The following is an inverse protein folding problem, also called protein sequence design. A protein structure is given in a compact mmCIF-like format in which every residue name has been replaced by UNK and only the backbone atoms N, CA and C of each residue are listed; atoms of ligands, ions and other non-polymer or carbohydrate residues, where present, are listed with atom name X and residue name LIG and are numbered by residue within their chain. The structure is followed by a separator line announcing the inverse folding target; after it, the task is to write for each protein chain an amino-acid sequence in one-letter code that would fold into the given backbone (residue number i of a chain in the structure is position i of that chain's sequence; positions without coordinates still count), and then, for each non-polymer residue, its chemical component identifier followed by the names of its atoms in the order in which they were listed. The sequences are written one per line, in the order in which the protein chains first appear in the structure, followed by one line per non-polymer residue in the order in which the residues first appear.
data_IF_873447881117
#
_entry.id   IF_873447881117
#
_cell.length_a   1.000
_cell.length_b   1.000
_cell.length_c   1.000
_cell.angle_alpha   90.00
_cell.angle_beta   90.00
_cell.angle_gamma   90.00
#
_symmetry.space_group_name_H-M   'P 1'
#
loop_
_entity.id
_entity.type
_entity.pdbx_description
1 polymer ?
#
# COMPACT_ATOMS: atom_id res chain seq x y z
N UNK A 1 -14.91 28.32 -14.31
CA UNK A 1 -14.68 30.03 -15.85
C UNK A 1 -15.21 29.81 -16.58
N UNK A 2 -16.10 30.65 -16.82
CA UNK A 2 -17.19 30.90 -17.80
C UNK A 2 -16.74 32.36 -18.18
N UNK A 3 -16.50 32.86 -19.56
CA UNK A 3 -16.29 34.16 -20.01
C UNK A 3 -17.70 34.59 -20.44
N UNK A 4 -17.54 35.64 -20.17
CA UNK A 4 -19.22 36.56 -20.16
C UNK A 4 -18.57 37.18 -21.32
N UNK A 5 -19.52 36.95 -22.72
CA UNK A 5 -19.72 38.07 -23.70
C UNK A 5 -20.26 39.32 -23.98
N UNK A 6 -19.85 40.07 -23.49
CA UNK A 6 -20.89 41.79 -23.13
C UNK A 6 -20.57 41.62 -24.93
N UNK A 7 -21.51 42.05 -25.38
CA UNK A 7 -22.46 42.74 -26.91
C UNK A 7 -22.37 44.05 -26.70
N UNK A 8 -21.66 44.59 -27.09
CA UNK A 8 -22.54 46.43 -26.90
C UNK A 8 -23.01 46.75 -28.27
N UNK A 9 -24.70 47.37 -27.87
CA UNK A 9 -25.25 47.41 -28.69
C UNK A 9 -25.02 49.41 -28.64
N UNK A 10 -24.56 49.67 -30.07
CA UNK A 10 -25.03 51.04 -29.99
C UNK A 10 -26.76 51.69 -30.65
N UNK A 11 -26.99 52.95 -29.18
CA UNK A 11 -27.79 52.88 -28.95
C UNK A 11 -28.04 54.54 -30.50
N UNK A 12 -29.13 54.46 -31.06
CA UNK A 12 -29.45 55.32 -32.06
C UNK A 12 -30.53 56.29 -31.01
N UNK A 13 -30.36 57.76 -30.88
CA UNK A 13 -31.30 58.52 -30.14
C UNK A 13 -33.28 58.55 -31.38
N UNK A 14 -34.29 58.31 -30.39
CA UNK A 14 -35.23 59.18 -30.68
C UNK A 14 -36.19 59.42 -29.58
N UNK A 15 -36.85 60.29 -29.20
CA UNK A 15 -37.62 60.91 -28.31
C UNK A 15 -38.81 60.62 -28.06
N UNK A 16 -39.50 60.24 -27.14
CA UNK A 16 -40.79 59.66 -26.50
C UNK A 16 -41.47 58.71 -25.98
N UNK A 17 -41.33 58.44 -24.99
CA UNK A 17 -42.54 57.81 -24.16
C UNK A 17 -41.61 57.10 -23.04
N UNK A 18 -41.72 57.30 -21.69
CA UNK A 18 -41.46 56.28 -20.74
C UNK A 18 -42.50 55.53 -20.53
N UNK A 19 -42.04 54.08 -20.44
CA UNK A 19 -43.00 53.23 -20.17
C UNK A 19 -42.38 52.86 -18.97
N UNK A 20 -42.03 52.87 -17.50
CA UNK A 20 -41.36 51.79 -16.44
C UNK A 20 -42.24 50.44 -16.38
N UNK A 21 -41.10 49.77 -17.15
CA UNK A 21 -41.46 48.74 -17.08
C UNK A 21 -40.69 47.91 -15.62
N UNK A 22 -41.37 47.68 -14.59
CA UNK A 22 -40.17 46.74 -13.27
C UNK A 22 -39.87 46.00 -13.50
N UNK A 23 -38.66 45.27 -14.06
CA UNK A 23 -38.32 43.89 -14.05
C UNK A 23 -38.18 43.55 -12.09
N UNK A 24 -38.96 42.57 -12.00
CA UNK A 24 -39.16 42.08 -10.57
C UNK A 24 -37.90 40.86 -11.35
N UNK A 25 -36.77 40.88 -10.51
CA UNK A 25 -35.80 40.00 -10.51
C UNK A 25 -36.20 39.17 -8.91
N UNK A 26 -36.80 37.83 -9.78
CA UNK A 26 -37.09 36.86 -7.97
C UNK A 26 -35.29 36.60 -8.14
N UNK A 27 -35.16 36.68 -6.98
CA UNK A 27 -33.82 35.97 -6.52
C UNK A 27 -34.69 34.55 -5.52
N UNK A 28 -34.32 33.80 -6.59
CA UNK A 28 -34.45 32.29 -5.91
C UNK A 28 -33.25 31.85 -4.99
N UNK A 29 -33.11 32.36 -3.96
CA UNK A 29 -32.25 32.00 -3.33
C UNK A 29 -32.24 30.18 -2.99
N UNK A 30 -31.55 29.74 -3.90
CA UNK A 30 -31.29 27.92 -3.58
C UNK A 30 -30.79 28.43 -2.08
N UNK A 31 -31.59 27.91 -1.08
CA UNK A 31 -30.87 27.69 0.25
C UNK A 31 -30.15 26.48 0.03
N UNK A 32 -29.17 26.05 -0.22
CA UNK A 32 -28.48 24.75 0.29
C UNK A 32 -28.52 24.47 1.58
N UNK A 33 -29.71 23.62 1.69
CA UNK A 33 -29.72 22.31 2.94
C UNK A 33 -28.93 22.24 3.39
N UNK A 34 -27.85 22.79 3.97
CA UNK A 34 -26.35 22.16 4.53
C UNK A 34 -27.06 20.82 5.17
N UNK A 35 -26.90 19.77 4.79
CA UNK A 35 -27.71 18.36 5.31
C UNK A 35 -26.79 17.97 6.70
N UNK A 36 -26.90 18.60 7.78
CA UNK A 36 -26.08 17.77 8.96
C UNK A 36 -25.98 16.00 8.55
N UNK A 37 -24.94 15.92 8.93
CA UNK A 37 -24.50 14.28 8.89
C UNK A 37 -24.98 14.06 10.12
N UNK A 38 -25.47 12.62 10.04
CA UNK A 38 -26.50 12.01 10.89
C UNK A 38 -25.59 10.64 11.37
N UNK A 39 -25.85 10.71 12.77
CA UNK A 39 -25.43 9.62 13.17
C UNK A 39 -26.67 8.35 13.27
N UNK A 40 -26.23 7.29 12.93
CA UNK A 40 -27.41 5.78 12.93
C UNK A 40 -26.25 5.18 13.60
N UNK A 41 -27.19 4.55 14.63
CA UNK A 41 -26.54 3.39 15.89
C UNK A 41 -26.42 2.05 15.24
N UNK A 42 -25.62 1.19 15.57
CA UNK A 42 -26.09 -0.20 15.58
C UNK A 42 -25.93 -1.09 17.02
N UNK A 43 -26.65 -1.99 17.46
CA UNK A 43 -26.37 -3.14 18.24
C UNK A 43 -26.93 -4.35 18.00
N UNK A 44 -26.44 -5.42 18.81
CA UNK A 44 -27.11 -6.96 18.20
C UNK A 44 -28.56 -6.70 18.90
N UNK A 45 -29.16 -6.33 19.93
CA UNK A 45 -30.59 -6.06 20.11
C UNK A 45 -31.62 -5.33 19.88
N UNK A 46 -30.68 -4.22 19.04
CA UNK A 46 -31.91 -3.16 18.07
C UNK A 46 -32.36 -2.44 19.31
N UNK A 47 -32.02 -2.27 20.24
CA UNK A 47 -32.43 -1.19 21.62
C UNK A 47 -32.46 -0.08 20.99
N UNK A 48 -32.77 1.11 21.83
CA UNK A 48 -32.82 2.27 21.67
C UNK A 48 -32.87 3.25 20.03
N UNK A 49 -33.30 2.17 19.18
CA UNK A 49 -33.73 2.37 17.55
C UNK A 49 -32.76 2.30 17.11
N UNK A 50 -31.24 1.86 17.08
CA UNK A 50 -30.15 1.02 16.81
C UNK A 50 -30.81 0.20 15.97
N UNK A 51 -30.18 -0.08 14.68
CA UNK A 51 -30.51 -1.16 13.98
C UNK A 51 -29.43 -2.92 14.47
N UNK A 52 -29.60 -3.46 14.02
CA UNK A 52 -29.28 -4.64 14.53
C UNK A 52 -28.29 -5.40 13.84
N UNK A 53 -28.17 -4.77 12.40
CA UNK A 53 -26.93 -5.18 11.47
C UNK A 53 -26.52 -4.02 11.06
N UNK A 54 -25.40 -3.81 10.50
CA UNK A 54 -24.30 -3.32 10.12
C UNK A 54 -24.52 -2.74 8.66
N UNK A 55 -25.00 -4.09 7.85
CA UNK A 55 -25.45 -3.45 6.53
C UNK A 55 -26.74 -3.00 6.54
N UNK A 56 -28.05 -2.43 7.39
CA UNK A 56 -28.84 -2.02 7.38
C UNK A 56 -28.89 -0.96 7.71
N UNK A 57 -27.75 -0.51 8.70
CA UNK A 57 -27.55 1.03 8.93
C UNK A 57 -26.64 1.83 7.46
N UNK A 58 -25.65 1.52 6.79
CA UNK A 58 -24.83 1.42 5.72
C UNK A 58 -25.50 2.21 4.77
N UNK A 59 -27.07 0.49 4.55
CA UNK A 59 -28.18 0.88 3.36
C UNK A 59 -28.76 2.26 3.80
N UNK A 60 -28.68 2.58 5.13
CA UNK A 60 -29.83 3.77 5.36
C UNK A 60 -28.98 5.13 5.45
N UNK A 61 -27.93 4.97 5.56
CA UNK A 61 -26.74 6.34 5.69
C UNK A 61 -26.51 6.71 4.50
N UNK A 62 -27.09 7.98 4.49
CA UNK A 62 -26.27 9.22 3.48
C UNK A 62 -24.79 9.73 3.56
N UNK A 63 -24.19 10.23 2.17
CA UNK A 63 -22.89 10.65 2.00
C UNK A 63 -22.72 11.71 2.97
N UNK A 64 -21.58 11.51 4.01
CA UNK A 64 -21.58 11.61 5.55
C UNK A 64 -21.45 11.77 6.24
N UNK A 65 -22.37 10.64 6.67
CA UNK A 65 -23.35 10.01 8.08
C UNK A 65 -21.69 9.35 8.52
N UNK A 66 -22.43 8.90 10.03
CA UNK A 66 -21.55 8.03 10.42
C UNK A 66 -22.24 6.93 11.40
N UNK A 67 -22.03 5.94 11.07
CA UNK A 67 -22.40 4.45 11.81
C UNK A 67 -21.65 4.29 13.27
N UNK A 68 -22.31 3.92 13.83
CA UNK A 68 -21.72 4.12 15.13
C UNK A 68 -21.92 2.53 15.61
N UNK A 69 -21.34 1.87 16.26
CA UNK A 69 -21.15 0.17 16.34
C UNK A 69 -20.63 -0.73 17.42
N UNK A 70 -21.81 -0.64 17.97
CA UNK A 70 -21.64 -1.13 19.54
C UNK A 70 -21.37 -2.50 19.89
N UNK A 71 -20.06 -2.43 20.62
CA UNK A 71 -19.34 -3.79 21.14
C UNK A 71 -20.41 -4.96 20.48
N UNK A 72 -20.17 -6.05 19.90
CA UNK A 72 -20.67 -7.12 19.46
C UNK A 72 -20.07 -8.06 19.02
N UNK A 73 -20.83 -8.93 18.30
CA UNK A 73 -20.58 -10.25 17.21
C UNK A 73 -21.75 -9.98 15.72
N UNK A 74 -21.17 -9.52 14.60
CA UNK A 74 -21.73 -9.07 13.48
C UNK A 74 -21.58 -9.90 12.33
N UNK A 75 -22.31 -10.83 11.98
CA UNK A 75 -21.90 -11.85 11.11
C UNK A 75 -22.29 -11.17 9.75
N UNK A 76 -21.80 -10.53 9.13
CA UNK A 76 -21.63 -9.87 8.25
C UNK A 76 -20.55 -9.56 6.99
N UNK A 77 -20.78 -9.51 5.94
CA UNK A 77 -19.93 -8.60 4.54
C UNK A 77 -20.61 -7.86 4.01
N UNK A 78 -19.66 -6.57 4.38
CA UNK A 78 -20.52 -5.29 5.20
C UNK A 78 -20.34 -4.10 3.94
N UNK A 79 -20.53 -3.67 2.77
CA UNK A 79 -20.22 -3.41 1.69
C UNK A 79 -20.54 -1.73 1.97
N UNK A 80 -19.73 -1.05 1.36
CA UNK A 80 -20.23 0.62 1.19
C UNK A 80 -19.30 0.92 0.37
N UNK A 81 -20.49 2.09 -0.43
CA UNK A 81 -20.70 2.43 -1.59
C UNK A 81 -20.93 3.82 -2.10
N UNK A 82 -20.46 4.55 -0.73
CA UNK A 82 -20.94 5.89 -0.35
C UNK A 82 -19.94 6.51 0.79
N UNK A 83 -19.74 8.10 0.53
CA UNK A 83 -18.99 8.31 1.47
C UNK A 83 -19.45 8.77 3.26
N UNK A 84 -19.24 7.60 4.05
CA UNK A 84 -19.51 7.40 5.39
C UNK A 84 -18.43 6.69 6.50
N UNK A 85 -18.80 7.33 7.60
CA UNK A 85 -17.95 7.04 8.50
C UNK A 85 -18.40 5.33 9.22
N UNK A 86 -17.95 4.30 9.48
CA UNK A 86 -18.01 3.34 10.21
C UNK A 86 -17.05 3.21 11.35
N UNK A 87 -17.54 3.54 12.34
CA UNK A 87 -17.18 3.31 13.60
C UNK A 87 -17.42 2.49 14.48
N UNK A 88 -16.36 1.64 15.09
CA UNK A 88 -16.40 0.67 16.08
C UNK A 88 -16.07 1.21 17.39
N UNK A 89 -16.31 0.13 18.43
CA UNK A 89 -15.90 0.75 20.17
C UNK A 89 -14.76 -0.32 20.05
N UNK A 90 -13.91 0.01 19.41
CA UNK A 90 -12.46 -0.88 19.63
C UNK A 90 -13.08 -2.47 19.12
N UNK A 91 -11.61 -3.26 19.52
CA UNK A 91 -12.00 -4.80 19.43
C UNK A 91 -12.77 -5.48 20.06
N UNK A 92 -13.75 -4.95 20.51
CA UNK A 92 -14.81 -5.58 21.11
C UNK A 92 -16.31 -5.13 19.99
N UNK A 93 -15.87 -4.51 19.11
CA UNK A 93 -16.85 -4.46 17.83
C UNK A 93 -16.41 -5.53 16.89
N UNK A 94 -17.16 -6.06 16.59
CA UNK A 94 -16.62 -7.72 15.87
C UNK A 94 -17.17 -8.07 14.48
N UNK A 95 -16.45 -7.88 13.16
CA UNK A 95 -16.97 -8.50 11.75
C UNK A 95 -16.77 -9.56 11.76
N UNK A 96 -17.80 -10.76 12.20
CA UNK A 96 -17.28 -12.20 11.39
C UNK A 96 -17.54 -12.68 10.62
N UNK A 97 -16.71 -12.36 9.15
CA UNK A 97 -17.38 -12.87 7.76
C UNK A 97 -17.08 -14.42 7.68
N UNK A 98 -17.35 -15.31 8.41
CA UNK A 98 -16.85 -16.93 8.31
C UNK A 98 -18.12 -17.41 7.42
N UNK A 99 -17.38 -18.05 6.47
CA UNK A 99 -18.40 -18.20 5.20
C UNK A 99 -18.78 -17.09 4.09
N UNK A 100 -18.41 -15.70 4.24
CA UNK A 100 -18.69 -14.60 3.38
C UNK A 100 -17.36 -14.27 2.72
N UNK A 101 -17.63 -13.54 1.82
CA UNK A 101 -16.63 -13.11 0.98
C UNK A 101 -15.64 -12.37 2.07
N UNK A 102 -15.58 -11.23 1.99
CA UNK A 102 -14.92 -10.39 2.43
C UNK A 102 -15.41 -9.93 4.06
N UNK A 103 -14.81 -9.27 5.06
CA UNK A 103 -15.15 -8.67 6.04
C UNK A 103 -15.88 -6.92 5.96
N UNK A 104 -14.97 -6.15 5.17
CA UNK A 104 -15.69 -5.00 4.66
C UNK A 104 -15.41 -4.71 3.13
N UNK A 105 -16.40 -4.35 2.28
CA UNK A 105 -15.94 -4.18 0.78
C UNK A 105 -16.23 -2.69 0.81
N UNK A 106 -15.04 -1.62 0.32
CA UNK A 106 -15.57 -0.13 0.10
C UNK A 106 -15.67 -0.76 -1.47
N UNK A 107 -16.42 -0.18 -1.66
CA UNK A 107 -17.14 -0.88 -3.61
C UNK A 107 -17.05 0.45 -4.77
N UNK A 108 -16.06 1.06 -5.21
CA UNK A 108 -16.02 1.79 -6.19
C UNK A 108 -16.20 1.56 -7.38
N UNK A 109 -16.62 -0.07 -7.87
CA UNK A 109 -15.97 -0.90 -8.68
C UNK A 109 -17.09 -0.14 -10.14
N UNK A 110 -18.09 0.24 -9.76
CA UNK A 110 -18.92 1.04 -11.08
C UNK A 110 -18.36 2.07 -11.93
N UNK A 111 -17.23 2.91 -11.20
CA UNK A 111 -16.43 3.82 -11.70
C UNK A 111 -15.07 3.67 -12.36
N UNK A 112 -14.25 2.09 -12.14
CA UNK A 112 -13.21 1.99 -12.45
C UNK A 112 -12.65 2.19 -13.92
N UNK A 113 -11.68 2.39 -14.19
CA UNK A 113 -10.24 2.97 -13.44
C UNK A 113 -10.28 4.04 -12.23
N UNK A 114 -11.55 4.82 -11.99
CA UNK A 114 -11.76 6.18 -11.38
C UNK A 114 -12.14 5.73 -10.42
N UNK A 115 -11.53 6.37 -9.40
CA UNK A 115 -12.34 6.60 -8.08
C UNK A 115 -14.13 6.42 -8.16
N UNK A 116 -14.67 5.55 -7.07
CA UNK A 116 -16.12 5.81 -7.38
C UNK A 116 -16.41 5.88 -6.06
N UNK A 117 -16.19 6.24 -5.12
CA UNK A 117 -16.25 6.18 -3.34
C UNK A 117 -15.03 6.74 -3.03
N UNK A 118 -15.59 7.60 -2.29
CA UNK A 118 -14.32 8.58 -1.50
C UNK A 118 -14.84 9.13 0.03
N UNK A 119 -14.07 9.05 0.76
CA UNK A 119 -14.21 9.54 1.97
C UNK A 119 -14.82 8.93 2.68
N UNK A 120 -14.52 7.70 2.93
CA UNK A 120 -14.71 6.70 3.44
C UNK A 120 -13.85 6.51 4.78
N UNK A 121 -14.43 6.49 5.83
CA UNK A 121 -13.56 5.84 7.45
C UNK A 121 -14.26 4.45 7.82
N UNK A 122 -12.97 3.76 8.43
CA UNK A 122 -13.32 2.34 8.80
C UNK A 122 -12.58 2.65 10.19
N UNK A 123 -12.76 2.69 11.55
CA UNK A 123 -12.10 2.58 12.43
C UNK A 123 -12.79 1.82 14.21
N UNK A 124 -11.54 1.05 14.50
CA UNK A 124 -11.96 0.60 15.68
C UNK A 124 -12.47 -0.74 15.68
N UNK A 125 -12.56 -1.32 14.66
CA UNK A 125 -13.16 -2.43 14.31
C UNK A 125 -12.19 -3.88 14.30
N UNK A 126 -13.10 -5.14 14.82
CA UNK A 126 -12.04 -6.60 14.41
C UNK A 126 -13.00 -6.88 13.43
N UNK A 127 -12.19 -7.52 12.04
CA UNK A 127 -12.53 -7.63 11.24
C UNK A 127 -11.70 -9.37 10.92
N UNK A 128 -12.67 -10.64 10.76
CA UNK A 128 -12.33 -11.84 10.88
C UNK A 128 -13.04 -12.88 10.24
N UNK A 129 -11.99 -13.97 10.09
CA UNK A 129 -12.81 -14.90 9.51
C UNK A 129 -13.51 -14.82 8.31
N UNK A 130 -13.53 -13.73 7.11
CA UNK A 130 -13.34 -14.19 5.51
C UNK A 130 -13.07 -14.98 4.75
N UNK A 131 -13.49 -15.13 3.68
CA UNK A 131 -12.84 -16.25 3.05
C UNK A 131 -11.71 -15.61 2.21
N UNK A 132 -11.71 -14.46 1.93
CA UNK A 132 -10.82 -13.25 1.21
C UNK A 132 -10.41 -12.59 2.25
N UNK A 133 -10.87 -10.82 1.82
CA UNK A 133 -10.02 -10.24 1.68
C UNK A 133 -10.41 -9.58 4.01
N UNK A 134 -9.75 -9.43 4.92
CA UNK A 134 -10.39 -8.66 5.54
C UNK A 134 -11.21 -7.75 5.60
N UNK A 135 -10.34 -6.86 4.65
CA UNK A 135 -10.86 -5.47 4.44
C UNK A 135 -10.72 -4.87 2.51
N UNK A 136 -11.76 -5.39 1.74
CA UNK A 136 -11.21 -4.87 0.50
C UNK A 136 -11.47 -3.46 0.12
N UNK A 137 -10.61 -2.75 -0.51
CA UNK A 137 -10.83 -1.32 -0.81
C UNK A 137 -10.67 -0.99 -2.37
N UNK A 138 -11.70 -0.90 -3.46
CA UNK A 138 -11.59 -1.09 -4.95
C UNK A 138 -11.91 0.30 -5.26
N UNK A 139 -11.42 0.65 -6.47
CA UNK A 139 -11.40 2.02 -7.00
C UNK A 139 -12.28 3.31 -6.02
N UNK A 140 -11.14 3.61 -5.12
CA UNK A 140 -11.58 4.37 -3.97
C UNK A 140 -10.30 5.45 -3.60
N UNK A 141 -10.88 6.90 -3.16
CA UNK A 141 -10.01 7.71 -2.59
C UNK A 141 -10.10 8.08 -1.19
N UNK A 142 -9.35 9.21 -0.87
CA UNK A 142 -9.38 9.32 0.76
C UNK A 142 -10.13 8.50 1.61
N UNK A 143 -9.47 7.62 1.64
CA UNK A 143 -9.76 6.36 2.76
C UNK A 143 -8.71 6.04 3.54
N UNK A 144 -9.68 6.41 4.75
CA UNK A 144 -9.32 5.95 6.02
C UNK A 144 -9.47 4.94 7.03
N UNK A 145 -8.52 3.56 7.16
CA UNK A 145 -8.10 2.60 8.20
C UNK A 145 -7.96 2.69 9.06
N UNK A 146 -8.20 2.98 10.11
CA UNK A 146 -7.49 3.40 11.57
C UNK A 146 -7.85 2.63 12.63
N UNK A 147 -6.94 1.84 13.43
CA UNK A 147 -7.14 1.39 14.84
C UNK A 147 -7.78 -0.18 14.60
N UNK A 148 -8.16 -0.63 13.40
CA UNK A 148 -8.42 -1.99 13.07
C UNK A 148 -7.51 -2.91 13.46
N UNK A 149 -8.37 -4.12 13.93
CA UNK A 149 -7.65 -5.67 14.23
C UNK A 149 -8.35 -6.20 12.93
N UNK A 150 -7.57 -6.60 11.88
CA UNK A 150 -7.65 -7.66 11.08
C UNK A 150 -6.99 -8.93 11.05
N UNK A 151 -7.70 -9.63 11.09
CA UNK A 151 -7.14 -11.19 11.86
C UNK A 151 -7.61 -12.14 11.56
N UNK A 152 -6.73 -13.01 11.21
CA UNK A 152 -6.92 -15.06 10.77
C UNK A 152 -8.24 -14.55 9.47
N UNK A 153 -8.25 -14.01 7.94
CA UNK A 153 -9.33 -14.23 6.79
C UNK A 153 -8.40 -14.80 6.27
N UNK A 154 -8.99 -14.67 5.21
CA UNK A 154 -8.42 -16.12 3.94
C UNK A 154 -8.42 -17.51 3.81
N UNK A 155 -10.07 -17.96 4.42
CA UNK A 155 -10.49 -18.97 4.71
C UNK A 155 -10.71 -19.77 3.78
N UNK A 156 -10.96 -19.21 2.39
CA UNK A 156 -10.95 -20.21 1.30
C UNK A 156 -9.82 -20.57 0.49
N UNK A 157 -8.36 -19.96 0.97
CA UNK A 157 -7.24 -20.26 0.33
C UNK A 157 -6.75 -21.27 0.50
N UNK A 158 -6.87 -22.43 -0.91
CA UNK A 158 -5.82 -23.46 -1.23
C UNK A 158 -4.60 -23.53 -1.45
N UNK A 159 -3.58 -23.37 -0.53
CA UNK A 159 -2.10 -23.41 -0.61
C UNK A 159 -1.62 -24.26 -0.92
N UNK A 160 -2.30 -25.38 -1.16
CA UNK A 160 -1.58 -26.69 -1.70
C UNK A 160 -2.02 -26.99 -3.14
N UNK A 161 -2.69 -26.12 -3.74
CA UNK A 161 -3.16 -25.85 -5.39
C UNK A 161 -2.59 -24.75 -6.16
N UNK A 162 -1.64 -24.28 -4.90
CA UNK A 162 -0.93 -22.97 -5.23
C UNK A 162 -1.94 -22.08 -6.59
N UNK A 163 -3.35 -21.94 -6.18
CA UNK A 163 -4.21 -21.03 -6.58
C UNK A 163 -5.24 -20.40 -5.36
N UNK A 164 -5.65 -19.28 -5.68
CA UNK A 164 -6.79 -18.34 -4.93
C UNK A 164 -7.83 -19.28 -5.22
N UNK A 165 -7.93 -20.52 -5.47
CA UNK A 165 -8.94 -21.29 -5.55
C UNK A 165 -9.91 -20.86 -6.74
N UNK A 166 -11.23 -21.54 -7.08
CA UNK A 166 -11.86 -21.57 -7.98
C UNK A 166 -13.19 -20.23 -7.53
N UNK A 167 -12.18 -18.89 -7.43
CA UNK A 167 -12.90 -17.71 -6.92
C UNK A 167 -13.49 -16.97 -8.24
N UNK A 168 -14.61 -16.96 -8.18
CA UNK A 168 -14.97 -16.07 -9.38
C UNK A 168 -14.99 -14.44 -8.96
N UNK A 169 -13.61 -14.43 -8.40
CA UNK A 169 -13.17 -12.64 -8.32
C UNK A 169 -12.86 -12.06 -9.57
N UNK A 170 -13.69 -11.92 -10.71
CA UNK A 170 -13.65 -11.36 -11.38
C UNK A 170 -12.99 -10.03 -12.11
N UNK A 171 -12.69 -9.67 -10.66
CA UNK A 171 -11.80 -8.20 -10.59
C UNK A 171 -10.25 -8.33 -10.08
N UNK A 172 -10.44 -9.47 -9.64
CA UNK A 172 -8.43 -9.94 -9.47
C UNK A 172 -7.89 -10.24 -10.51
N UNK A 173 -6.71 -9.68 -10.46
CA UNK A 173 -5.99 -10.71 -11.35
C UNK A 173 -5.62 -11.57 -10.86
N UNK A 174 -5.37 -13.08 -10.37
CA UNK A 174 -4.94 -14.10 -9.95
C UNK A 174 -3.04 -13.99 -10.07
N UNK A 175 -2.65 -13.87 -9.25
CA UNK A 175 -0.99 -13.83 -9.30
C UNK A 175 -0.95 -15.06 -7.97
N UNK A 176 -0.86 -16.19 -8.27
CA UNK A 176 -0.57 -17.12 -7.53
C UNK A 176 -0.26 -16.80 -6.31
N UNK A 177 0.22 -15.55 -5.65
CA UNK A 177 0.47 -15.59 -4.32
C UNK A 177 0.15 -14.37 -3.96
N UNK A 178 -0.80 -13.58 -4.47
CA UNK A 178 -2.02 -12.20 -4.21
C UNK A 178 -2.94 -12.58 -3.77
N UNK A 179 -3.32 -13.70 -3.47
CA UNK A 179 -4.74 -14.34 -2.85
C UNK A 179 -5.01 -13.98 -1.42
N UNK A 180 -5.94 -12.89 -0.86
CA UNK A 180 -6.48 -13.10 0.44
C UNK A 180 -5.59 -11.69 1.42
N UNK A 181 -5.26 -10.80 1.30
CA UNK A 181 -4.93 -10.22 2.40
C UNK A 181 -5.41 -9.86 3.28
N UNK A 182 -5.27 -9.26 4.67
CA UNK A 182 -5.87 -8.70 5.36
C UNK A 182 -6.75 -7.59 5.12
N UNK A 183 -5.68 -6.85 4.51
CA UNK A 183 -6.38 -5.18 3.47
C UNK A 183 -5.43 -5.37 1.86
N UNK A 184 -6.69 -5.03 1.49
CA UNK A 184 -6.38 -4.74 0.12
C UNK A 184 -6.65 -3.66 -0.27
N UNK A 185 -5.69 -2.56 -1.17
CA UNK A 185 -5.90 -1.54 -1.42
C UNK A 185 -5.88 -1.40 -2.98
N UNK A 186 -7.23 -1.91 -4.04
CA UNK A 186 -7.02 -2.16 -5.39
C UNK A 186 -7.42 -0.57 -6.02
N UNK A 187 -6.45 0.12 -6.57
CA UNK A 187 -7.03 1.35 -7.50
C UNK A 187 -6.80 2.16 -6.50
N UNK A 188 -6.73 2.14 -5.54
CA UNK A 188 -6.81 3.32 -4.38
C UNK A 188 -5.96 4.47 -4.05
N UNK A 189 -6.26 5.83 -4.08
CA UNK A 189 -5.42 7.03 -3.99
C UNK A 189 -5.81 7.77 -2.66
N UNK A 190 -4.76 8.83 -2.39
CA UNK A 190 -4.58 9.31 -1.59
C UNK A 190 -5.22 9.21 0.04
N UNK A 191 -5.14 7.90 0.45
CA UNK A 191 -5.70 7.47 1.43
C UNK A 191 -4.55 6.71 2.62
N UNK A 192 -5.27 6.86 3.91
CA UNK A 192 -4.33 6.91 4.92
C UNK A 192 -4.93 5.20 5.68
N UNK A 193 -3.50 4.21 5.73
CA UNK A 193 -4.05 3.41 6.41
C UNK A 193 -3.10 3.48 7.80
N UNK A 194 -3.71 3.38 9.02
CA UNK A 194 -2.72 3.75 10.47
C UNK A 194 -3.41 3.31 11.88
N UNK A 195 -2.07 2.77 12.46
CA UNK A 195 -2.42 1.88 13.75
C UNK A 195 -2.98 0.61 13.60
N UNK A 196 -3.80 0.09 12.58
CA UNK A 196 -4.17 -1.12 12.19
C UNK A 196 -3.15 -2.59 12.51
N UNK A 197 -3.34 -3.52 13.29
CA UNK A 197 -2.57 -4.56 13.66
C UNK A 197 -3.47 -5.88 12.37
N UNK A 198 -2.47 -6.58 11.20
CA UNK A 198 -3.25 -7.44 10.32
C UNK A 198 -2.02 -8.48 10.59
N UNK A 199 -2.87 -9.36 11.19
CA UNK A 199 -2.07 -10.41 11.65
C UNK A 199 -2.74 -12.06 11.18
N UNK A 200 -1.97 -13.09 10.88
CA UNK A 200 -2.25 -14.47 10.94
C UNK A 200 -3.54 -14.54 9.09
N UNK A 201 -3.49 -13.25 8.29
CA UNK A 201 -3.72 -13.97 7.41
C UNK A 201 -2.92 -14.36 6.23
N UNK A 202 -3.18 -14.86 5.20
CA UNK A 202 -2.23 -14.98 4.24
C UNK A 202 -1.13 -14.09 3.74
N UNK A 203 -1.33 -12.69 3.04
CA UNK A 203 -0.98 -11.98 2.98
C UNK A 203 -1.03 -10.53 4.29
N UNK A 204 -0.06 -9.81 4.32
CA UNK A 204 -0.61 -8.65 5.01
C UNK A 204 -1.60 -7.17 4.53
N UNK A 205 -0.82 -6.25 4.09
CA UNK A 205 -1.18 -5.31 3.83
C UNK A 205 -0.87 -5.30 2.12
N UNK A 206 -1.74 -5.29 0.92
CA UNK A 206 -1.58 -4.97 -0.06
C UNK A 206 -1.95 -4.12 -1.30
N UNK A 207 -1.35 -3.47 -1.47
CA UNK A 207 -1.39 -1.89 -2.77
C UNK A 207 -1.62 -2.46 -4.39
N UNK A 208 -2.30 -2.32 -4.46
CA UNK A 208 -2.58 -2.99 -6.30
C UNK A 208 -3.09 -2.09 -7.01
N UNK A 209 -2.78 -1.81 -8.49
CA UNK A 209 -2.97 -1.22 -9.74
C UNK A 209 -4.59 -2.18 -10.53
N UNK A 210 -5.30 -2.92 -10.43
CA UNK A 210 -5.84 -3.46 -11.16
C UNK A 210 -7.38 -2.97 -11.62
N UNK A 211 -7.93 -2.21 -10.60
CA UNK A 211 -8.85 -1.48 -10.95
C UNK A 211 -8.75 0.49 -11.16
N UNK A 212 -7.39 0.56 -11.09
CA UNK A 212 -7.27 2.09 -11.15
C UNK A 212 -5.65 2.58 -10.94
N UNK A 213 -5.32 3.41 -11.00
CA UNK A 213 -3.75 4.26 -10.43
C UNK A 213 -4.06 4.02 -8.91
N UNK A 214 -2.76 3.32 -8.35
CA UNK A 214 -2.55 3.50 -7.15
C UNK A 214 -1.72 4.20 -6.11
N UNK A 215 -1.74 5.04 -5.60
CA UNK A 215 -0.85 6.00 -5.68
C UNK A 215 -1.06 7.10 -4.08
N UNK A 216 0.00 7.91 -3.39
CA UNK A 216 -0.12 8.83 -2.40
C UNK A 216 -0.60 8.06 -1.10
N UNK A 217 -0.94 6.76 -1.20
CA UNK A 217 -1.08 6.59 0.62
C UNK A 217 -0.33 6.34 1.54
N UNK A 218 -0.12 6.60 2.65
CA UNK A 218 0.17 7.07 3.82
C UNK A 218 -0.70 4.97 4.57
N UNK A 219 1.25 4.70 4.69
CA UNK A 219 0.67 2.80 5.15
C UNK A 219 1.87 3.29 6.68
N UNK A 220 1.09 3.63 7.60
CA UNK A 220 1.70 3.99 9.00
C UNK A 220 1.44 3.41 10.39
N UNK A 221 2.48 3.42 11.14
CA UNK A 221 2.17 2.53 12.37
C UNK A 221 1.55 1.35 12.57
N UNK A 222 1.38 0.82 11.62
CA UNK A 222 0.34 -0.65 11.59
C UNK A 222 1.80 -1.24 12.02
N UNK A 223 1.39 -2.66 12.74
CA UNK A 223 1.57 -3.83 13.19
C UNK A 223 1.03 -4.74 12.13
N UNK A 224 2.12 -5.25 11.33
CA UNK A 224 1.80 -6.25 10.32
C UNK A 224 2.64 -7.66 10.94
N UNK A 225 1.86 -8.66 10.93
CA UNK A 225 3.09 -9.85 11.53
C UNK A 225 2.16 -11.22 11.51
N UNK A 226 2.84 -12.56 11.20
CA UNK A 226 2.35 -12.99 11.48
C UNK A 226 1.43 -13.68 10.31
N UNK A 227 1.35 -13.07 9.02
CA UNK A 227 0.79 -13.13 8.03
C UNK A 227 1.86 -13.93 7.02
N UNK A 228 1.56 -15.65 7.20
CA UNK A 228 2.69 -16.61 7.05
C UNK A 228 3.39 -16.94 5.67
N UNK A 229 2.38 -16.77 4.42
CA UNK A 229 1.87 -17.26 3.10
C UNK A 229 2.85 -16.40 2.48
N UNK A 230 2.51 -15.06 2.50
CA UNK A 230 2.96 -13.81 1.47
C UNK A 230 3.56 -13.00 2.42
N UNK A 231 3.96 -11.19 1.86
CA UNK A 231 4.69 -10.30 2.24
C UNK A 231 4.11 -9.55 3.60
N UNK A 232 4.57 -9.12 4.16
CA UNK A 232 3.92 -7.86 5.16
C UNK A 232 3.26 -7.02 4.66
N UNK A 233 3.91 -6.15 3.59
CA UNK A 233 3.05 -4.87 3.20
C UNK A 233 3.59 -4.83 1.39
N UNK A 234 2.91 -5.04 0.44
CA UNK A 234 3.14 -5.22 -1.09
C UNK A 234 2.62 -4.19 -1.42
N UNK A 235 3.77 -3.64 -2.55
CA UNK A 235 2.94 -2.67 -3.33
C UNK A 235 3.44 -3.77 -4.53
N UNK A 236 2.17 -3.42 -5.74
CA UNK A 236 2.64 -4.49 -6.95
C UNK A 236 1.67 -4.05 -8.06
N UNK A 237 2.34 -3.29 -9.30
CA UNK A 237 1.87 -3.45 -10.40
C UNK A 237 1.61 -4.05 -11.35
N UNK A 238 -0.20 -4.84 -10.40
CA UNK A 238 -0.46 -5.64 -11.78
C UNK A 238 -0.85 -5.66 -13.12
N UNK A 239 -1.47 -6.69 -13.61
CA UNK A 239 -2.41 -6.64 -15.14
C UNK A 239 -3.80 -5.74 -14.28
N UNK A 240 -4.40 -4.94 -15.73
CA UNK A 240 -5.53 -4.53 -14.90
C UNK A 240 -6.57 -5.36 -14.78
N UNK A 241 -7.90 -5.18 -14.21
CA UNK A 241 -8.79 -5.97 -14.17
C UNK A 241 -9.36 -6.09 -14.95
N UNK A 242 -10.52 -7.12 -15.52
CA UNK A 242 -10.96 -7.44 -16.69
C UNK A 242 -12.13 -6.16 -17.03
N UNK A 243 -12.68 -5.63 -16.10
CA UNK A 243 -13.54 -4.19 -15.82
C UNK A 243 -13.04 -3.16 -16.06
N UNK A 244 -12.23 -2.95 -16.10
CA UNK A 244 -11.81 -1.85 -16.67
C UNK A 244 -11.18 -1.42 -18.19
N UNK A 245 -11.27 -2.86 -18.81
CA UNK A 245 -11.46 -2.57 -20.47
C UNK A 245 -9.89 -2.04 -21.02
N UNK A 246 -9.10 -1.89 -19.82
CA UNK A 246 -7.40 -1.28 -20.00
C UNK A 246 -6.76 -2.93 -20.00
N UNK A 247 -5.74 -2.31 -21.36
CA UNK A 247 -4.63 -3.18 -22.06
C UNK A 247 -3.09 -2.94 -21.04
N UNK A 248 -3.01 -2.75 -20.36
CA UNK A 248 -1.89 -2.01 -19.66
C UNK A 248 -2.20 -1.91 -18.19
N UNK A 249 -0.95 -2.28 -17.06
CA UNK A 249 -0.89 -1.85 -15.47
C UNK A 249 -1.00 -0.31 -15.30
N UNK A 250 -1.82 0.40 -14.70
CA UNK A 250 -2.14 1.60 -13.94
C UNK A 250 -0.98 2.45 -13.39
N UNK A 251 -0.25 1.63 -12.88
CA UNK A 251 0.80 2.19 -11.89
C UNK A 251 0.70 2.38 -10.46
N UNK A 252 1.25 1.64 -9.68
CA UNK A 252 1.52 1.64 -8.16
C UNK A 252 2.62 2.76 -8.04
N UNK A 253 2.36 4.08 -6.89
CA UNK A 253 3.36 4.76 -7.06
C UNK A 253 3.71 5.92 -6.05
N UNK A 254 4.53 6.45 -5.51
CA UNK A 254 4.16 7.65 -4.56
C UNK A 254 3.71 7.24 -2.75
N UNK A 255 3.79 6.18 -3.02
CA UNK A 255 3.33 5.81 -1.48
C UNK A 255 4.55 6.02 -0.40
N UNK A 256 4.00 6.07 0.69
CA UNK A 256 4.80 6.17 1.98
C UNK A 256 4.45 5.13 3.09
N UNK A 257 5.32 4.37 3.10
CA UNK A 257 5.37 2.82 4.13
C UNK A 257 6.14 3.40 5.41
N UNK A 258 5.86 3.66 6.56
CA UNK A 258 6.56 4.38 7.51
C UNK A 258 5.85 4.04 8.79
N UNK A 259 6.89 4.02 9.55
CA UNK A 259 6.62 3.49 11.13
C UNK A 259 6.18 1.77 11.38
N UNK A 260 5.75 1.20 9.92
CA UNK A 260 5.17 0.28 10.79
C UNK A 260 6.08 -1.11 11.03
N UNK A 261 5.86 -1.86 12.10
CA UNK A 261 6.65 -2.98 12.31
C UNK A 261 6.00 -4.32 11.12
N UNK A 262 6.39 -4.63 10.58
CA UNK A 262 6.80 -6.10 9.54
C UNK A 262 7.65 -6.94 10.31
N UNK A 263 7.21 -8.07 10.67
CA UNK A 263 7.49 -9.40 11.10
C UNK A 263 7.20 -10.70 11.37
N UNK A 264 7.43 -11.96 11.13
CA UNK A 264 7.39 -12.97 11.11
C UNK A 264 6.35 -13.21 9.69
N UNK A 265 6.30 -12.36 8.76
CA UNK A 265 4.99 -12.91 7.41
C UNK A 265 6.43 -13.58 6.42
N UNK A 266 5.41 -13.85 5.85
CA UNK A 266 6.00 -14.85 4.49
C UNK A 266 6.90 -16.24 4.93
N UNK A 267 7.04 -16.93 5.98
CA UNK A 267 7.49 -17.60 7.00
C UNK A 267 7.07 -19.07 6.42
N UNK A 268 5.99 -19.40 6.03
CA UNK A 268 5.83 -20.92 5.16
C UNK A 268 5.46 -20.53 3.56
N UNK A 269 5.67 -19.46 2.32
CA UNK A 269 5.35 -19.12 1.62
C UNK A 269 7.41 -18.26 1.64
N UNK A 270 7.13 -17.39 0.87
CA UNK A 270 8.35 -16.82 0.29
C UNK A 270 8.47 -15.07 0.53
N UNK A 271 7.30 -14.79 1.11
CA UNK A 271 7.25 -12.98 1.60
C UNK A 271 7.99 -12.45 2.35
N UNK A 272 8.90 -11.06 1.76
CA UNK A 272 9.31 -9.99 2.16
C UNK A 272 8.59 -9.32 3.34
N UNK A 273 9.14 -8.90 3.88
CA UNK A 273 8.60 -7.97 4.74
C UNK A 273 8.18 -6.46 4.31
N UNK A 274 8.74 -5.72 3.24
CA UNK A 274 8.22 -4.90 2.18
C UNK A 274 8.36 -5.83 0.61
N UNK A 275 7.66 -6.11 0.10
CA UNK A 275 7.29 -6.14 -1.25
C UNK A 275 7.40 -4.94 -2.37
N UNK A 276 7.84 -4.32 -3.32
CA UNK A 276 7.86 -3.81 -4.43
C UNK A 276 8.04 -4.23 -5.74
N UNK A 277 6.77 -4.79 -6.94
CA UNK A 277 6.73 -5.19 -7.44
C UNK A 277 6.09 -5.25 -8.53
N UNK A 278 6.85 -5.12 -10.26
CA UNK A 278 6.78 -4.64 -11.57
C UNK A 278 6.43 -5.95 -12.55
N UNK A 279 6.02 -6.97 -12.20
CA UNK A 279 6.53 -7.92 -12.81
C UNK A 279 6.02 -7.93 -14.73
N UNK A 280 4.95 -7.38 -15.18
CA UNK A 280 4.87 -7.41 -16.15
C UNK A 280 5.16 -6.59 -17.28
N UNK A 281 5.06 -6.23 -18.50
CA UNK A 281 5.18 -4.91 -19.19
C UNK A 281 4.04 -3.97 -19.17
N UNK A 282 4.82 -2.76 -19.13
CA UNK A 282 4.49 -1.58 -18.49
C UNK A 282 3.72 -1.28 -16.84
N UNK A 283 4.34 -2.14 -16.75
CA UNK A 283 4.15 -2.52 -14.98
C UNK A 283 4.60 -1.24 -14.34
N UNK A 284 4.28 -0.24 -13.31
CA UNK A 284 5.42 0.53 -12.63
C UNK A 284 5.05 0.95 -11.57
N UNK A 285 6.28 0.55 -10.70
CA UNK A 285 6.16 0.65 -9.02
C UNK A 285 7.32 1.86 -8.82
N UNK A 286 6.81 2.86 -8.72
CA UNK A 286 8.22 3.99 -8.41
C UNK A 286 7.76 5.13 -7.62
N UNK A 287 9.14 5.80 -7.12
CA UNK A 287 8.65 7.02 -6.59
C UNK A 287 8.12 6.54 -4.77
N UNK A 288 8.04 5.47 -4.21
CA UNK A 288 7.53 5.05 -3.14
C UNK A 288 8.65 5.30 -2.25
N UNK A 289 8.04 5.31 -0.74
CA UNK A 289 9.04 5.37 0.02
C UNK A 289 8.81 4.56 1.52
N UNK A 290 10.18 3.75 2.06
CA UNK A 290 9.79 2.63 2.53
C UNK A 290 10.99 3.69 4.14
N UNK A 291 10.04 3.98 5.32
CA UNK A 291 10.95 4.75 5.64
C UNK A 291 10.74 4.76 7.38
N UNK A 292 11.85 4.51 8.02
CA UNK A 292 11.47 4.01 9.59
C UNK A 292 10.40 3.05 10.01
N UNK A 293 10.86 1.73 9.32
CA UNK A 293 10.29 0.84 9.66
C UNK A 293 10.87 -0.04 10.84
N UNK A 294 10.37 -0.96 11.42
CA UNK A 294 10.99 -2.25 11.92
C UNK A 294 10.67 -3.20 11.03
N UNK A 295 11.56 -4.29 10.40
CA UNK A 295 11.48 -5.39 9.51
C UNK A 295 11.86 -6.66 9.59
N UNK A 296 11.52 -7.47 10.15
CA UNK A 296 12.58 -8.41 11.33
C UNK A 296 11.32 -10.03 11.12
N UNK A 297 12.63 -10.77 10.88
CA UNK A 297 12.12 -12.36 11.02
C UNK A 297 11.08 -12.71 9.87
N UNK A 298 10.68 -12.01 9.17
CA UNK A 298 10.71 -12.37 7.90
C UNK A 298 11.15 -13.71 6.92
N UNK A 299 9.85 -14.03 6.27
CA UNK A 299 10.16 -15.42 5.48
C UNK A 299 11.05 -15.44 4.66
N UNK A 300 11.16 -14.15 3.89
CA UNK A 300 12.08 -13.88 2.72
C UNK A 300 13.22 -12.07 2.70
N UNK A 301 13.78 -12.00 2.16
CA UNK A 301 14.17 -10.74 2.47
C UNK A 301 13.45 -9.05 3.10
N UNK A 302 13.80 -8.76 3.76
CA UNK A 302 13.42 -7.75 4.18
C UNK A 302 12.70 -6.65 3.41
N UNK A 303 13.27 -6.13 2.68
CA UNK A 303 12.32 -5.18 1.39
C UNK A 303 12.97 -6.23 -0.10
N UNK A 304 11.82 -6.78 -0.35
CA UNK A 304 11.97 -7.41 -2.01
C UNK A 304 12.08 -5.77 -3.37
N UNK A 305 12.33 -5.98 -4.03
CA UNK A 305 12.15 -4.72 -5.32
C UNK A 305 12.60 -5.77 -6.21
N UNK A 306 11.41 -6.14 -6.97
CA UNK A 306 11.36 -7.23 -7.84
C UNK A 306 11.17 -6.95 -9.21
N UNK A 307 11.49 -6.79 -10.58
CA UNK A 307 11.01 -7.54 -11.98
C UNK A 307 11.73 -8.64 -12.69
N UNK A 308 11.19 -9.98 -12.65
CA UNK A 308 11.31 -11.03 -13.64
C UNK A 308 10.90 -10.75 -14.97
N UNK A 309 10.59 -9.83 -15.41
CA UNK A 309 10.04 -9.60 -16.59
C UNK A 309 11.67 -9.52 -17.90
N UNK A 310 11.66 -10.31 -18.31
CA UNK A 310 12.86 -10.23 -19.27
C UNK A 310 12.27 -9.28 -20.44
N UNK A 311 13.85 -8.90 -21.46
CA UNK A 311 13.96 -7.71 -22.33
C UNK A 311 13.51 -8.74 -23.77
N UNK A 312 13.06 -8.42 -25.19
CA UNK A 312 12.34 -7.13 -24.87
C UNK A 312 10.51 -6.45 -24.45
N UNK A 313 10.71 -5.96 -23.67
CA UNK A 313 8.92 -6.01 -22.85
C UNK A 313 8.80 -4.58 -23.74
N UNK A 314 7.99 -4.39 -24.11
CA UNK A 314 7.18 -3.25 -24.86
C UNK A 314 5.89 -2.96 -24.06
N UNK A 315 5.02 -2.21 -23.34
CA UNK A 315 6.01 -0.87 -22.90
C UNK A 315 6.90 -1.02 -21.70
N UNK A 316 8.22 -0.79 -21.15
CA UNK A 316 9.30 -1.12 -20.59
C UNK A 316 8.63 -0.97 -19.04
N UNK A 317 9.15 -2.05 -17.97
CA UNK A 317 9.51 -1.90 -16.89
C UNK A 317 9.53 -0.72 -15.79
N UNK A 318 8.95 -0.10 -14.76
CA UNK A 318 9.64 0.61 -14.71
C UNK A 318 9.98 0.43 -12.66
N UNK A 319 10.97 0.90 -12.43
CA UNK A 319 11.56 0.21 -10.80
C UNK A 319 11.82 1.44 -10.39
N UNK A 320 11.93 2.36 -10.49
CA UNK A 320 13.01 3.48 -10.15
C UNK A 320 12.51 4.30 -9.63
N UNK A 321 13.36 5.73 -9.11
CA UNK A 321 13.31 6.39 -7.99
C UNK A 321 12.43 6.03 -6.53
N UNK A 322 12.21 4.75 -6.12
CA UNK A 322 12.36 4.44 -4.63
C UNK A 322 13.67 4.52 -3.93
N UNK A 323 12.64 4.23 -2.76
CA UNK A 323 13.61 5.42 -1.74
C UNK A 323 13.06 4.42 -0.45
N UNK A 324 14.89 3.99 0.50
CA UNK A 324 14.57 2.92 1.22
C UNK A 324 15.07 3.68 2.24
N UNK A 325 14.72 4.45 3.29
CA UNK A 325 15.42 5.11 4.20
C UNK A 325 15.04 4.80 5.94
N UNK A 326 16.09 5.01 6.94
CA UNK A 326 15.98 4.67 8.12
C UNK A 326 15.75 3.76 8.63
N UNK A 327 15.42 2.66 7.99
CA UNK A 327 14.61 1.36 9.07
C UNK A 327 15.90 0.15 9.33
N UNK A 328 14.98 -0.33 10.24
CA UNK A 328 16.03 -1.05 11.00
C UNK A 328 15.92 -2.75 10.61
N UNK A 329 16.57 -3.64 9.81
CA UNK A 329 16.57 -4.93 9.43
C UNK A 329 17.59 -5.57 10.47
N UNK A 330 16.11 -6.69 10.78
CA UNK A 330 17.12 -8.05 11.53
C UNK A 330 16.29 -9.37 11.26
N UNK A 331 17.34 -10.21 10.99
CA UNK A 331 16.49 -11.69 10.67
C UNK A 331 16.12 -12.48 9.71
N UNK A 332 15.90 -11.47 8.67
CA UNK A 332 15.15 -11.51 7.40
C UNK A 332 15.74 -13.06 7.05
N UNK A 333 14.70 -13.90 6.12
CA UNK A 333 15.32 -14.90 5.44
C UNK A 333 15.76 -14.30 4.35
N UNK A 334 16.55 -15.78 3.40
CA UNK A 334 17.34 -15.48 1.74
C UNK A 334 15.86 -15.16 1.35
N UNK A 335 16.35 -14.54 -0.24
CA UNK A 335 15.27 -14.31 -1.30
C UNK A 335 15.06 -15.79 -1.93
N UNK A 336 13.89 -15.90 -2.90
CA UNK A 336 13.14 -16.59 -3.24
C UNK A 336 13.84 -17.32 -4.42
N UNK A 337 13.92 -18.74 -5.04
CA UNK A 337 14.71 -19.15 -5.91
C UNK A 337 14.55 -17.84 -7.38
N UNK A 338 13.52 -17.32 -7.37
CA UNK A 338 13.05 -16.13 -9.05
C UNK A 338 14.53 -15.18 -8.51
N UNK A 339 14.85 -14.59 -7.06
CA UNK A 339 15.95 -13.38 -7.00
C UNK A 339 16.92 -13.83 -6.33
N UNK A 340 17.60 -15.03 -5.96
CA UNK A 340 18.00 -15.85 -4.78
C UNK A 340 19.19 -15.07 -4.79
N UNK A 341 19.02 -14.92 -2.53
CA UNK A 341 20.87 -14.32 -2.53
C UNK A 341 20.71 -15.67 -1.63
N UNK A 342 22.15 -15.58 -1.23
CA UNK A 342 23.64 -16.55 -0.70
C UNK A 342 22.93 -17.09 0.85
N UNK A 343 21.85 -16.17 1.73
CA UNK A 343 21.45 -15.90 2.90
C UNK A 343 20.42 -15.48 3.38
N UNK A 344 20.05 -15.08 4.65
CA UNK A 344 19.36 -13.80 5.12
C UNK A 344 19.94 -12.50 4.44
N UNK A 345 19.03 -11.91 4.10
CA UNK A 345 19.29 -10.56 3.24
C UNK A 345 18.14 -9.92 3.95
N UNK A 346 18.77 -8.30 3.90
CA UNK A 346 18.29 -7.24 4.25
C UNK A 346 17.45 -6.36 3.39
N UNK A 347 17.36 -5.98 1.77
CA UNK A 347 17.22 -5.82 0.95
C UNK A 347 17.82 -6.23 -0.19
N UNK A 348 17.23 -6.75 -0.78
CA UNK A 348 17.51 -7.31 -1.89
C UNK A 348 16.41 -6.53 -3.37
N UNK A 349 17.45 -6.25 -4.68
CA UNK A 349 16.63 -5.78 -5.62
C UNK A 349 17.53 -5.93 -6.60
N UNK A 350 16.56 -6.83 -7.62
CA UNK A 350 16.40 -7.94 -8.44
C UNK A 350 15.86 -7.17 -9.69
N UNK A 351 16.09 -7.27 -10.79
CA UNK A 351 15.43 -6.57 -12.25
C UNK A 351 16.30 -6.90 -13.24
N UNK A 352 15.20 -7.14 -14.27
CA UNK A 352 15.83 -7.39 -15.90
C UNK A 352 15.62 -5.65 -16.76
N UNK A 353 15.39 -4.68 -16.02
CA UNK A 353 15.37 -3.51 -16.80
C UNK A 353 16.13 -2.98 -15.82
N UNK A 354 16.38 -1.72 -16.36
CA UNK A 354 17.94 -0.66 -15.79
C UNK A 354 16.83 -0.22 -14.45
N UNK A 355 17.72 0.19 -13.04
CA UNK A 355 17.26 0.73 -11.78
C UNK A 355 18.04 2.37 -12.07
N UNK A 356 17.19 2.91 -11.77
CA UNK A 356 18.11 4.43 -11.39
C UNK A 356 17.05 5.08 -10.53
N UNK A 357 17.45 6.37 -9.76
CA UNK A 357 17.06 7.39 -8.70
C UNK A 357 16.71 6.36 -7.56
N UNK A 358 17.10 4.93 -7.47
CA UNK A 358 16.52 4.40 -6.04
C UNK A 358 17.84 4.87 -5.02
N UNK A 359 17.54 5.03 -4.14
CA UNK A 359 17.88 5.20 -3.06
C UNK A 359 18.10 4.36 -1.62
N UNK A 360 19.01 4.18 -0.98
CA UNK A 360 18.92 3.29 0.43
C UNK A 360 20.20 4.46 1.39
N UNK A 361 19.21 4.87 2.37
CA UNK A 361 19.83 5.56 3.41
C UNK A 361 19.50 5.23 4.81
N UNK A 362 20.62 5.44 5.43
CA UNK A 362 20.46 5.66 6.76
C UNK A 362 19.68 4.54 7.25
N UNK A 363 19.67 3.24 7.16
CA UNK A 363 19.57 2.16 7.61
C UNK A 363 20.20 0.99 8.23
N UNK A 364 19.92 0.76 9.14
CA UNK A 364 20.59 -0.53 10.16
C UNK A 364 20.39 -1.82 9.86
N UNK A 365 21.19 -3.26 10.13
CA UNK A 365 20.97 -4.00 9.62
C UNK A 365 21.91 -4.98 11.02
N UNK A 366 20.99 -5.99 11.35
CA UNK A 366 21.06 -7.11 12.18
C UNK A 366 20.92 -8.37 12.16
N UNK A 367 21.86 -9.30 11.82
CA UNK A 367 22.05 -10.81 11.62
C UNK A 367 21.15 -10.99 10.51
N UNK A 368 21.83 -10.44 9.41
CA UNK A 368 21.90 -10.74 8.27
C UNK A 368 22.84 -10.85 7.62
N UNK A 369 22.85 -11.85 6.15
CA UNK A 369 23.87 -12.39 5.88
C UNK A 369 24.57 -11.26 4.62
N UNK A 370 23.32 -10.57 3.99
CA UNK A 370 23.54 -9.70 3.15
C UNK A 370 22.93 -8.65 3.49
N UNK A 371 23.11 -7.37 3.63
CA UNK A 371 22.70 -6.40 3.81
C UNK A 371 21.52 -5.73 2.70
N UNK A 372 22.42 -5.81 1.60
CA UNK A 372 22.00 -5.22 0.59
C UNK A 372 22.85 -5.77 -0.51
N UNK A 373 21.53 -6.78 -1.30
CA UNK A 373 22.15 -7.59 -2.78
C UNK A 373 21.36 -6.70 -4.00
N UNK A 374 21.50 -6.51 -4.76
CA UNK A 374 21.52 -5.31 -5.99
C UNK A 374 22.19 -6.34 -7.50
N UNK A 375 21.18 -6.70 -8.52
CA UNK A 375 21.45 -7.28 -9.54
C UNK A 375 20.53 -6.40 -10.67
N UNK A 376 20.93 -5.50 -11.38
CA UNK A 376 20.27 -4.98 -12.23
C UNK A 376 21.28 -5.00 -13.68
N UNK A 377 20.96 -5.13 -14.96
CA UNK A 377 21.49 -4.70 -16.47
C UNK A 377 22.34 -3.93 -16.38
N UNK A 378 21.54 -2.95 -15.72
CA UNK A 378 22.47 -1.45 -16.09
C UNK A 378 21.82 -0.57 -15.35
N UNK A 379 22.40 0.78 -15.02
CA UNK A 379 21.79 1.36 -14.04
C UNK A 379 22.96 2.05 -12.42
N UNK A 380 22.46 2.70 -11.90
CA UNK A 380 23.27 3.12 -10.66
C UNK A 380 22.26 2.76 -9.41
N UNK A 381 22.79 2.12 -8.19
CA UNK A 381 21.74 2.49 -6.93
C UNK A 381 22.78 3.60 -6.23
N UNK A 382 22.20 4.16 -5.51
CA UNK A 382 22.60 4.60 -4.12
C UNK A 382 22.31 4.70 -2.95
N UNK A 383 23.28 4.31 -2.46
CA UNK A 383 23.57 3.78 -1.08
C UNK A 383 24.54 4.34 -0.11
N UNK A 384 23.98 5.04 1.00
CA UNK A 384 24.89 6.39 1.58
C UNK A 384 24.19 6.11 3.27
N UNK A 385 25.23 6.53 4.40
CA UNK A 385 25.00 6.81 5.63
C UNK A 385 23.95 5.69 6.18
N UNK A 386 24.35 4.29 6.01
CA UNK A 386 24.18 3.40 6.27
C UNK A 386 24.77 2.76 7.09
N UNK A 387 24.48 1.80 8.55
CA UNK A 387 25.47 0.83 9.53
C UNK A 387 25.18 -0.43 8.73
N UNK A 388 25.93 -0.59 8.06
CA UNK A 388 26.34 -2.07 7.82
C UNK A 388 26.69 -2.97 9.30
N UNK A 389 26.75 -3.91 9.07
CA UNK A 389 26.74 -5.12 10.01
C UNK A 389 27.38 -5.98 9.90
N UNK A 390 26.82 -6.84 8.87
CA UNK A 390 26.89 -8.22 8.14
C UNK A 390 28.20 -8.63 7.91
N UNK A 391 28.33 -9.80 7.37
CA UNK A 391 29.49 -10.46 6.59
C UNK A 391 29.69 -9.78 4.86
N UNK A 392 29.07 -9.28 3.87
CA UNK A 392 28.49 -8.98 3.02
C UNK A 392 27.71 -7.70 2.92
N UNK A 393 27.49 -6.59 2.91
CA UNK A 393 27.08 -4.99 3.50
C UNK A 393 27.01 -5.43 2.08
N UNK A 394 27.37 -5.23 0.64
CA UNK A 394 26.92 -5.40 -0.90
C UNK A 394 27.07 -6.24 -1.43
N UNK A 395 26.48 -6.93 -1.95
CA UNK A 395 26.25 -8.00 -2.97
C UNK A 395 25.88 -7.25 -4.45
N UNK A 396 26.94 -6.98 -4.97
CA UNK A 396 26.21 -6.69 -6.77
C UNK A 396 27.06 -7.84 -7.18
N UNK A 397 25.24 -8.09 -7.83
CA UNK A 397 25.19 -9.88 -8.56
C UNK A 397 25.08 -8.99 -10.29
N UNK A 398 24.96 -8.14 -10.62
CA UNK A 398 24.39 -7.38 -11.74
C UNK A 398 25.28 -7.01 -12.45
N UNK A 399 25.39 -5.79 -13.85
CA UNK A 399 26.07 -5.18 -14.28
C UNK A 399 26.10 -3.54 -13.77
N UNK A 400 24.96 -3.61 -13.16
CA UNK A 400 24.65 -2.18 -12.60
C UNK A 400 25.72 -1.39 -12.00
N UNK A 401 26.05 -0.29 -11.31
CA UNK A 401 26.60 0.11 -10.39
C UNK A 401 26.08 0.58 -9.39
N UNK A 402 26.61 0.35 -8.20
CA UNK A 402 26.53 0.72 -6.72
C UNK A 402 27.70 2.11 -6.33
N UNK A 403 26.87 2.97 -6.07
CA UNK A 403 27.56 4.38 -5.42
C UNK A 403 27.26 4.10 -3.87
N UNK A 404 28.69 3.37 -3.11
CA UNK A 404 27.87 2.65 -1.30
C UNK A 404 28.91 3.58 -0.64
N UNK A 405 29.59 5.16 -0.95
CA UNK A 405 30.37 5.70 -0.38
C UNK A 405 29.13 6.63 0.89
N UNK A 406 30.14 7.03 1.86
CA UNK A 406 29.94 7.36 2.69
C UNK A 406 29.17 6.71 4.13
N UNK A 407 28.93 5.15 3.71
CA UNK A 407 28.67 4.27 4.48
C UNK A 407 29.35 3.75 5.86
N UNK A 408 29.37 3.43 6.89
CA UNK A 408 29.50 2.89 8.11
C UNK A 408 29.94 0.96 7.87
N UNK A 409 31.14 0.74 7.86
CA UNK A 409 30.68 -0.32 7.47
C UNK A 409 31.74 -1.42 8.70
N UNK A 410 30.97 -1.36 9.65
CA UNK A 410 31.41 -2.04 11.07
C UNK A 410 33.00 -1.75 11.46
N UNK A 411 33.47 -0.70 11.06
CA UNK A 411 34.57 -0.67 11.50
C UNK A 411 35.06 0.39 10.26
N UNK A 412 36.12 0.99 11.19
CA UNK A 412 36.65 2.51 10.95
C UNK A 412 37.66 2.49 9.38
N UNK A 413 38.45 1.14 8.98
CA UNK A 413 39.26 0.88 8.18
C UNK A 413 38.50 0.79 6.91
N UNK A 414 37.14 0.95 6.53
CA UNK A 414 36.53 0.51 5.39
C UNK A 414 35.97 -0.93 5.06
N UNK A 415 35.31 -1.13 4.06
CA UNK A 415 35.06 -2.25 3.63
C UNK A 415 36.49 -2.97 3.35
N UNK A 416 35.99 -4.83 4.35
CA UNK A 416 37.43 -5.91 3.92
C UNK A 416 38.57 -5.56 5.02
N UNK A 417 38.80 -4.19 5.65
CA UNK A 417 39.74 -3.74 6.42
C UNK A 417 40.48 -4.57 7.35
N UNK A 418 39.25 -5.49 8.23
CA UNK A 418 40.29 -6.52 8.57
C UNK A 418 38.49 -7.47 8.81
N UNK A 419 39.14 -8.53 9.41
CA UNK A 419 37.25 -9.81 9.58
C UNK A 419 36.04 -9.16 10.20
N UNK A 420 35.86 -7.99 11.23
CA UNK A 420 34.89 -7.13 11.76
C UNK A 420 34.58 -6.73 10.75
N UNK A 421 35.25 -6.18 9.61
CA UNK A 421 34.77 -5.26 9.17
C UNK A 421 33.54 -5.80 7.59
N UNK A 422 32.50 -5.24 6.96
CA UNK A 422 31.86 -5.91 6.14
C UNK A 422 32.44 -5.66 4.75
N UNK A 423 32.34 -6.73 4.19
CA UNK A 423 32.65 -6.69 2.65
C UNK A 423 31.94 -6.49 1.91
N UNK A 424 32.23 -6.52 0.68
CA UNK A 424 31.84 -6.13 -0.61
C UNK A 424 32.18 -7.31 -1.63
N UNK A 425 30.67 -7.92 -2.75
CA UNK A 425 30.55 -9.01 -3.34
C UNK A 425 30.54 -8.22 -4.53
N UNK A 426 31.21 -8.89 -5.88
CA UNK A 426 31.04 -8.63 -6.94
C UNK A 426 31.58 -7.36 -7.72
N UNK A 427 31.16 -6.62 -8.98
CA UNK A 427 31.82 -5.44 -9.11
C UNK A 427 31.23 -4.42 -9.56
N UNK A 428 31.80 -3.17 -9.93
CA UNK A 428 31.01 -1.90 -10.22
C UNK A 428 30.60 -1.34 -8.37
N UNK A 429 31.20 -1.47 -7.31
CA UNK A 429 30.60 -1.26 -6.54
C UNK A 429 31.85 0.12 -6.11
N UNK A 430 31.49 1.59 -5.67
CA UNK A 430 32.16 2.35 -5.17
C UNK A 430 31.64 3.08 -3.80
N UNK A 431 33.25 2.11 -2.86
CA UNK A 431 33.05 2.35 -1.46
C UNK A 431 33.74 3.57 -0.56
N UNK A 432 34.65 4.52 -1.49
CA UNK A 432 35.38 5.47 -0.73
C UNK A 432 34.80 7.01 -1.04
N UNK A 433 35.16 7.57 -0.20
CA UNK A 433 35.12 7.74 1.35
C UNK A 433 34.00 6.62 2.03
N UNK A 434 34.03 6.63 2.97
CA UNK A 434 33.74 5.66 4.03
C UNK A 434 33.51 6.37 5.59
N UNK A 435 32.57 6.31 6.37
CA UNK A 435 32.27 6.96 7.12
C UNK A 435 33.37 6.16 8.47
N UNK A 436 34.33 6.95 9.71
CA UNK A 436 34.85 6.36 10.64
C UNK A 436 34.02 5.87 11.97
N UNK A 437 33.07 5.76 11.65
CA UNK A 437 32.03 5.69 12.89
C UNK A 437 30.53 5.40 12.39
N UNK A 438 30.14 4.45 13.19
CA UNK A 438 28.65 4.54 12.41
C UNK A 438 27.60 6.03 12.35
N UNK A 439 26.80 5.79 11.55
CA UNK A 439 25.70 6.89 11.36
C UNK A 439 25.18 6.94 12.66
N UNK A 440 24.76 7.77 13.38
CA UNK A 440 24.03 8.01 14.93
C UNK A 440 22.89 8.00 14.69
N UNK A 441 22.55 6.56 14.48
CA UNK A 441 20.97 6.88 14.76
C UNK A 441 20.14 8.03 15.59
N UNK A 442 19.21 8.61 14.47
CA UNK A 442 18.24 9.31 15.61
C UNK A 442 17.58 8.64 16.75
N UNK A 443 18.19 9.51 17.69
CA UNK A 443 17.53 8.77 19.13
C UNK A 443 16.23 7.91 19.24
N UNK A 444 15.99 6.74 19.28
CA UNK A 444 14.61 6.18 19.75
C UNK A 444 13.94 6.91 20.85
N UNK A 445 12.69 7.56 20.10
CA UNK A 445 11.48 8.21 21.03
C UNK A 445 10.80 6.89 21.72
#
# INVERSE_FOLDING_TARGET
MFPTLCVAYRAETNPYRLRFAACLVALTCCSALIANAATLCVNPRGTSGCKTTITAAVNEASPGDTVLIAPGIYKEDVIIKQSISLIGSNRATVIDASGLANGIFIDGMASAPKAGVSNVVVSGITVRNANFEGILAASASDVSLTGNLVIGNDKALDFSAGTCGDLDISFETNEQDDCGEGLHLMGVDHSTILRNEVAHNAGGILVSDETGPNGHNVISENFVHDNVYDCGITLASHGPAAVTGAHLSFGVGYNTISRNVSMGNGTKGAGAGVGIFAPGPGSTDTGNVVIDNEIIDNGSTGVAMHNHAAPPMAPPVNLNDNVIVGNHFSGNGPDNPGAPTSGPTGINIFSMAPITGTAISRNTFDKEAIDVGFSAPTGQLNVHFNDFSSGVAIDNMGAGTVDATENWWNCPQGPGGSHACATVTGSGVMTAPWLSSPFAPSSSR
#
